data_IF_806047776308
#
_entry.id   IF_806047776308
#
_cell.length_a   1.000
_cell.length_b   1.000
_cell.length_c   1.000
_cell.angle_alpha   90.00
_cell.angle_beta   90.00
_cell.angle_gamma   90.00
#
_symmetry.space_group_name_H-M   'P 1'
#
loop_
_entity.id
_entity.type
_entity.pdbx_description
1 polymer ?
#
# COMPACT_ATOMS: atom_id res chain seq x y z
N UNK A 1 -18.87 7.28 -14.77
CA UNK A 1 -17.92 6.14 -13.98
C UNK A 1 -18.97 4.96 -14.44
N UNK A 2 -17.67 3.81 -14.79
CA UNK A 2 -18.63 2.76 -15.62
C UNK A 2 -18.85 1.36 -14.48
N UNK A 3 -20.26 1.32 -14.57
CA UNK A 3 -20.87 0.36 -13.51
C UNK A 3 -20.23 -0.90 -13.48
N UNK A 4 -19.58 -1.38 -14.63
CA UNK A 4 -18.39 -2.90 -14.44
C UNK A 4 -17.70 -2.43 -13.64
N UNK A 5 -16.44 -1.20 -13.07
CA UNK A 5 -15.54 -0.69 -13.26
C UNK A 5 -15.52 -0.53 -11.22
N UNK A 6 -16.87 0.41 -11.23
CA UNK A 6 -17.94 0.57 -9.67
C UNK A 6 -18.25 -0.48 -8.90
N UNK A 7 -18.62 -1.77 -9.82
CA UNK A 7 -18.92 -2.80 -9.46
C UNK A 7 -18.04 -3.44 -8.80
N UNK A 8 -17.08 -3.80 -9.83
CA UNK A 8 -15.61 -4.93 -9.28
C UNK A 8 -14.98 -4.05 -8.00
N UNK A 9 -14.65 -2.72 -8.42
CA UNK A 9 -13.71 -2.16 -7.04
C UNK A 9 -14.78 -2.03 -6.01
N UNK A 10 -16.11 -2.00 -5.48
CA UNK A 10 -17.02 -1.99 -4.69
C UNK A 10 -16.66 -3.81 -4.29
N UNK A 11 -16.82 -4.75 -4.97
CA UNK A 11 -16.99 -6.40 -4.37
C UNK A 11 -15.62 -6.54 -4.05
N UNK A 12 -14.65 -6.49 -4.58
CA UNK A 12 -13.19 -6.00 -4.15
C UNK A 12 -12.90 -5.64 -2.86
N UNK A 13 -13.31 -4.07 -2.58
CA UNK A 13 -13.32 -4.07 -1.07
C UNK A 13 -13.99 -4.75 -0.25
N UNK A 14 -15.10 -5.32 -0.35
CA UNK A 14 -16.32 -6.11 0.45
C UNK A 14 -15.15 -7.25 0.53
N UNK A 15 -14.31 -8.25 -0.30
CA UNK A 15 -14.00 -9.40 -0.06
C UNK A 15 -12.34 -8.74 0.40
N UNK A 16 -11.99 -8.04 0.60
CA UNK A 16 -10.48 -7.53 1.39
C UNK A 16 -10.71 -6.94 2.69
N UNK A 17 -11.88 -6.60 2.95
CA UNK A 17 -12.75 -6.08 4.78
C UNK A 17 -12.82 -7.45 5.26
N UNK A 18 -13.38 -8.03 4.73
CA UNK A 18 -14.22 -9.45 5.30
C UNK A 18 -12.79 -9.92 5.49
N UNK A 19 -11.19 -10.18 4.42
CA UNK A 19 -10.17 -10.97 4.97
C UNK A 19 -9.75 -10.35 5.97
N UNK A 20 -9.79 -8.97 6.13
CA UNK A 20 -9.06 -8.42 7.36
C UNK A 20 -9.68 -8.60 8.61
N UNK A 21 -11.20 -8.61 8.80
CA UNK A 21 -11.82 -9.31 9.76
C UNK A 21 -11.27 -9.88 10.32
N UNK A 22 -11.48 -11.26 8.99
CA UNK A 22 -11.36 -12.81 9.88
C UNK A 22 -9.55 -13.00 10.24
N UNK A 23 -8.47 -12.39 9.30
CA UNK A 23 -7.30 -12.18 10.06
C UNK A 23 -7.05 -11.87 11.26
N UNK A 24 -7.75 -10.42 11.57
CA UNK A 24 -7.73 -9.88 12.37
C UNK A 24 -8.39 -10.78 14.08
N UNK A 25 -9.42 -11.58 13.60
CA UNK A 25 -9.98 -12.55 14.58
C UNK A 25 -9.50 -13.24 15.18
N UNK A 26 -8.55 -13.73 13.95
CA UNK A 26 -7.30 -15.22 14.18
C UNK A 26 -6.47 -14.68 14.83
N UNK A 27 -5.82 -13.35 14.34
CA UNK A 27 -4.83 -13.14 15.39
C UNK A 27 -4.80 -12.81 16.89
N UNK A 28 -6.42 -12.11 17.28
CA UNK A 28 -6.99 -11.49 18.89
C UNK A 28 -6.95 -13.19 19.43
N UNK A 29 -7.54 -13.57 19.04
CA UNK A 29 -7.28 -15.50 19.61
C UNK A 29 -6.53 -16.12 19.73
N UNK A 30 -5.55 -15.82 18.76
CA UNK A 30 -3.93 -16.26 19.13
C UNK A 30 -3.04 -15.80 20.11
N UNK A 31 -2.91 -14.08 20.11
CA UNK A 31 -2.46 -13.34 21.14
C UNK A 31 -3.38 -12.42 21.92
N UNK A 32 -4.01 -12.46 21.58
CA UNK A 32 -5.05 -11.13 22.62
C UNK A 32 -5.25 -9.76 22.03
N UNK A 33 -6.07 -8.88 23.12
CA UNK A 33 -6.47 -7.88 22.22
C UNK A 33 -5.52 -6.67 22.77
N UNK A 34 -4.58 -7.39 23.76
CA UNK A 34 -3.70 -6.10 24.31
C UNK A 34 -2.52 -6.26 23.79
N UNK A 35 -1.86 -7.46 22.76
CA UNK A 35 -0.77 -7.65 22.06
C UNK A 35 -0.41 -6.21 21.19
N UNK A 36 0.62 -5.66 21.23
CA UNK A 36 1.50 -4.81 20.29
C UNK A 36 0.99 -5.52 18.78
N UNK A 37 0.99 -3.90 18.18
CA UNK A 37 1.03 -4.63 16.39
C UNK A 37 1.73 -2.84 15.93
N UNK A 38 2.45 -3.35 15.01
CA UNK A 38 2.87 -2.10 14.09
C UNK A 38 3.83 -2.46 13.41
N UNK A 39 4.13 -0.95 12.38
CA UNK A 39 5.42 -1.05 11.18
C UNK A 39 6.61 -1.10 11.82
N UNK A 40 7.40 -1.54 11.98
CA UNK A 40 8.61 -0.64 12.09
C UNK A 40 9.29 0.79 12.30
N UNK A 41 10.20 0.69 13.48
CA UNK A 41 10.39 1.90 13.60
C UNK A 41 9.85 3.53 12.79
N UNK A 42 8.82 3.44 13.49
CA UNK A 42 7.49 4.33 12.58
C UNK A 42 6.90 5.31 14.26
N UNK A 43 6.84 6.07 13.75
CA UNK A 43 6.59 7.29 14.60
C UNK A 43 5.04 7.57 14.32
N UNK A 44 4.46 6.90 13.29
CA UNK A 44 3.36 7.78 12.73
C UNK A 44 2.18 5.64 12.70
N UNK A 45 2.19 5.39 13.66
CA UNK A 45 1.79 4.01 14.13
C UNK A 45 1.44 3.31 12.25
N UNK A 46 -0.26 2.85 11.84
CA UNK A 46 -0.61 2.38 10.74
C UNK A 46 -0.63 3.53 9.79
N UNK A 47 0.42 4.29 8.79
CA UNK A 47 0.65 5.65 8.62
C UNK A 47 -1.14 6.35 7.54
N UNK A 48 -1.84 5.03 6.96
CA UNK A 48 -2.58 5.81 5.79
C UNK A 48 -3.84 5.81 7.16
N UNK A 49 -4.11 4.73 8.17
CA UNK A 49 -4.92 5.00 9.14
C UNK A 49 -4.89 6.24 9.66
N UNK A 50 -3.65 6.03 10.42
CA UNK A 50 -3.01 7.42 10.96
C UNK A 50 -3.24 8.37 10.49
N UNK A 51 -3.01 9.08 9.09
CA UNK A 51 -3.12 10.09 8.69
C UNK A 51 -4.54 10.70 7.92
N UNK A 52 -5.32 9.54 7.79
CA UNK A 52 -6.61 9.91 7.13
C UNK A 52 -7.64 9.60 8.54
N UNK A 53 -7.11 9.13 9.71
CA UNK A 53 -8.30 9.46 10.29
C UNK A 53 -8.08 9.83 11.67
N UNK A 54 -6.64 10.11 12.06
CA UNK A 54 -6.03 10.70 13.05
C UNK A 54 -5.58 9.57 13.98
N UNK A 55 -6.35 8.63 14.09
CA UNK A 55 -6.52 7.56 15.33
C UNK A 55 -4.86 6.25 15.35
N UNK A 56 -4.09 6.50 16.21
CA UNK A 56 -3.16 5.57 16.53
C UNK A 56 -3.46 3.78 17.14
N UNK A 57 -3.07 3.32 16.10
CA UNK A 57 -3.48 1.66 16.62
C UNK A 57 -1.92 1.38 17.24
N UNK A 58 -1.99 0.80 18.12
CA UNK A 58 -0.66 0.36 18.66
C UNK A 58 -0.94 -1.44 18.51
N UNK A 59 -2.06 -1.67 19.59
CA UNK A 59 -2.15 -2.74 19.75
C UNK A 59 -3.55 -3.67 19.07
N UNK A 60 -3.57 -4.71 19.09
CA UNK A 60 -4.72 -5.36 18.14
C UNK A 60 -6.13 -5.53 18.83
N UNK A 61 -6.60 -4.45 19.52
CA UNK A 61 -7.94 -4.19 20.02
C UNK A 61 -8.00 -3.11 19.56
N UNK A 62 -7.44 -1.89 19.22
CA UNK A 62 -7.59 -0.97 18.49
C UNK A 62 -8.01 -0.74 17.13
N UNK A 63 -7.45 -1.77 16.42
CA UNK A 63 -8.03 -2.11 15.07
C UNK A 63 -9.28 -2.77 14.69
N UNK A 64 -10.21 -2.77 15.89
CA UNK A 64 -11.87 -3.22 16.18
C UNK A 64 -12.57 -1.80 15.64
N UNK A 65 -12.03 -1.00 15.87
CA UNK A 65 -12.59 0.68 15.86
C UNK A 65 -12.41 0.61 14.25
N UNK A 66 -11.65 0.57 13.53
CA UNK A 66 -11.01 0.71 12.13
C UNK A 66 -11.49 -0.55 11.05
N UNK A 67 -12.13 -1.66 11.87
CA UNK A 67 -12.69 -2.48 10.75
C UNK A 67 -14.20 -1.88 10.92
N UNK A 68 -14.55 -1.40 12.26
CA UNK A 68 -16.29 -0.50 11.99
C UNK A 68 -15.85 0.52 11.43
N UNK A 69 -15.22 1.52 11.29
CA UNK A 69 -15.20 2.00 10.45
C UNK A 69 -15.11 2.12 8.75
N UNK A 70 -14.49 0.40 8.32
CA UNK A 70 -14.09 0.10 6.92
C UNK A 70 -15.90 -0.37 6.97
N UNK A 71 -16.59 -0.71 7.76
CA UNK A 71 -17.82 -1.23 7.58
C UNK A 71 -18.76 -0.34 6.93
N UNK A 72 -18.97 0.78 7.90
CA UNK A 72 -19.24 2.05 7.47
C UNK A 72 -19.29 2.87 5.98
N UNK A 73 -17.86 2.50 5.43
CA UNK A 73 -17.62 3.32 4.28
C UNK A 73 -17.82 2.25 3.51
N UNK A 74 -17.67 1.13 3.71
CA UNK A 74 -18.00 -0.08 2.24
C UNK A 74 -19.58 0.39 1.97
N UNK A 75 -19.71 0.90 0.39
CA UNK A 75 -21.09 0.79 -0.19
C UNK A 75 -21.93 -0.09 -0.25
N UNK A 76 -22.93 -0.67 -0.38
CA UNK A 76 -23.90 -1.81 -0.83
C UNK A 76 -23.23 -2.04 -2.17
N UNK A 77 -23.75 -2.95 -2.11
CA UNK A 77 -23.38 -3.74 -3.88
C UNK A 77 -24.39 -2.80 -5.43
N UNK A 78 -23.58 -2.02 -6.32
CA UNK A 78 -24.11 -1.72 -7.38
C UNK A 78 -25.71 -2.43 -7.62
N UNK A 79 -26.26 -1.69 -7.70
CA UNK A 79 -27.92 -1.87 -8.32
C UNK A 79 -27.58 -2.51 -9.52
N UNK A 80 -28.57 -3.49 -10.03
CA UNK A 80 -28.29 -3.92 -11.48
C UNK A 80 -29.37 -3.10 -12.49
N UNK A 81 -30.72 -2.56 -12.06
CA UNK A 81 -31.34 -1.82 -12.68
C UNK A 81 -31.35 -0.51 -12.28
N UNK A 82 -31.46 0.56 -12.98
CA UNK A 82 -31.41 1.72 -12.22
C UNK A 82 -29.99 2.23 -11.40
N UNK A 83 -29.12 2.19 -12.09
CA UNK A 83 -27.93 2.52 -11.20
C UNK A 83 -27.66 4.19 -11.40
N UNK A 84 -27.11 4.97 -9.78
CA UNK A 84 -26.52 6.22 -10.29
C UNK A 84 -25.16 6.12 -10.45
N UNK A 85 -24.81 6.54 -11.51
CA UNK A 85 -23.47 6.83 -11.52
C UNK A 85 -22.33 7.70 -10.82
N UNK A 86 -22.19 7.53 -9.58
CA UNK A 86 -21.62 8.53 -8.37
C UNK A 86 -19.99 7.32 -8.06
N UNK A 87 -19.57 8.47 -7.99
CA UNK A 87 -18.03 8.04 -8.28
C UNK A 87 -17.63 7.91 -6.42
N UNK A 88 -18.06 8.68 -5.44
CA UNK A 88 -17.46 8.73 -4.41
C UNK A 88 -17.83 7.07 -3.57
N UNK A 89 -18.77 6.76 -4.10
CA UNK A 89 -18.74 5.49 -3.13
C UNK A 89 -17.95 4.45 -3.88
N UNK A 90 -17.44 4.44 -4.85
CA UNK A 90 -16.05 3.70 -5.13
C UNK A 90 -14.70 4.06 -4.74
N UNK A 91 -14.62 5.62 -4.36
CA UNK A 91 -13.70 5.85 -3.77
C UNK A 91 -13.65 5.86 -2.16
N UNK A 92 -14.35 5.83 -1.61
CA UNK A 92 -15.23 5.18 -0.34
C UNK A 92 -14.66 4.03 0.17
N UNK A 93 -15.15 2.94 -0.88
CA UNK A 93 -14.68 1.45 -0.81
C UNK A 93 -13.03 1.40 -1.05
N UNK A 94 -12.48 2.14 -1.89
CA UNK A 94 -11.19 2.46 -2.21
C UNK A 94 -10.34 2.18 -0.76
N UNK A 95 -10.89 3.48 -0.28
CA UNK A 95 -10.17 4.10 1.22
C UNK A 95 -10.28 2.54 1.88
N UNK A 96 -11.44 2.00 2.01
CA UNK A 96 -11.36 1.16 3.24
C UNK A 96 -10.77 -0.09 3.08
N UNK A 97 -10.61 -0.73 1.57
CA UNK A 97 -9.25 -1.38 1.02
C UNK A 97 -7.92 -0.89 1.48
N UNK A 98 -7.74 0.05 1.35
CA UNK A 98 -6.12 0.19 2.21
C UNK A 98 -6.32 0.49 3.62
N UNK A 99 -7.44 0.59 4.63
CA UNK A 99 -7.24 0.44 5.50
C UNK A 99 -7.30 -0.85 6.14
N UNK A 100 -8.01 -1.27 5.72
CA UNK A 100 -7.77 -3.22 5.32
C UNK A 100 -6.76 -4.05 4.93
N UNK A 101 -6.25 -3.55 4.49
CA UNK A 101 -4.78 -3.52 3.63
C UNK A 101 -3.63 -3.36 4.67
N UNK A 102 -4.04 -2.26 5.29
CA UNK A 102 -3.06 -1.91 6.10
C UNK A 102 -3.02 -3.09 7.79
N UNK A 103 -4.07 -3.06 7.87
CA UNK A 103 -4.51 -3.83 9.01
C UNK A 103 -3.77 -5.79 8.69
N UNK A 104 -4.17 -5.86 7.55
CA UNK A 104 -3.53 -7.59 7.07
C UNK A 104 -2.09 -7.21 6.81
N UNK A 105 -1.18 -6.34 6.80
CA UNK A 105 -0.01 -6.40 6.49
C UNK A 105 0.89 -5.81 8.14
N UNK A 106 0.34 -5.13 9.04
CA UNK A 106 0.92 -4.98 10.23
C UNK A 106 0.20 -6.27 11.28
N UNK A 107 -0.72 -7.21 10.75
CA UNK A 107 -0.53 -8.56 11.39
C UNK A 107 0.17 -9.49 10.65
N UNK A 108 0.68 -9.35 9.60
CA UNK A 108 1.81 -10.05 8.67
C UNK A 108 3.33 -9.87 9.39
N UNK A 109 3.51 -8.51 9.76
CA UNK A 109 4.52 -8.07 11.02
C UNK A 109 4.49 -8.79 12.45
N UNK A 110 3.56 -9.09 12.59
CA UNK A 110 3.22 -9.57 13.95
C UNK A 110 3.24 -10.91 13.76
N UNK A 111 3.23 -11.66 12.87
CA UNK A 111 2.81 -13.25 12.62
C UNK A 111 4.41 -13.93 12.25
N UNK A 112 5.00 -13.00 11.17
CA UNK A 112 6.19 -13.83 10.54
C UNK A 112 7.12 -12.37 10.69
N UNK A 113 7.72 -12.11 12.18
CA UNK A 113 8.75 -10.70 12.26
C UNK A 113 9.61 -10.53 10.61
N UNK A 114 9.78 -11.92 10.51
CA UNK A 114 11.27 -12.22 9.33
C UNK A 114 10.50 -12.45 8.04
N UNK A 115 9.41 -11.91 7.83
CA UNK A 115 8.92 -11.86 6.27
C UNK A 115 9.53 -10.68 5.72
N UNK A 116 9.61 -9.68 5.87
CA UNK A 116 10.56 -8.60 5.45
C UNK A 116 11.48 -7.90 6.04
N UNK A 117 12.71 -7.59 4.80
CA UNK A 117 13.93 -7.45 5.27
C UNK A 117 14.24 -6.08 6.93
N UNK A 118 12.79 -4.61 6.50
CA UNK A 118 13.18 -3.79 7.06
C UNK A 118 14.41 -2.98 6.93
N UNK A 119 14.54 -2.88 5.61
CA UNK A 119 16.31 -2.39 5.41
C UNK A 119 16.03 -1.51 4.18
N UNK A 120 16.99 -0.43 3.47
CA UNK A 120 17.04 -0.06 2.09
C UNK A 120 17.06 -1.13 1.14
N UNK A 121 17.82 -2.26 1.25
CA UNK A 121 18.06 -3.45 0.31
C UNK A 121 17.58 -4.59 0.89
N UNK A 122 17.66 -5.78 -0.13
CA UNK A 122 17.08 -6.86 -0.17
C UNK A 122 18.28 -7.05 0.70
N UNK A 123 18.04 -9.11 1.18
CA UNK A 123 19.32 -10.37 1.82
C UNK A 123 18.84 -10.93 1.74
N UNK A 124 20.08 -12.16 2.05
CA UNK A 124 19.98 -13.50 1.61
C UNK A 124 18.44 -14.12 1.80
N UNK A 125 17.51 -13.74 2.83
CA UNK A 125 16.63 -14.57 3.37
C UNK A 125 15.23 -14.08 2.31
N UNK A 126 15.23 -12.79 1.75
CA UNK A 126 14.20 -12.00 1.62
C UNK A 126 14.47 -11.17 0.40
N UNK A 127 13.62 -10.73 -0.54
CA UNK A 127 13.45 -9.58 -1.66
C UNK A 127 12.64 -8.94 -1.18
N UNK A 128 11.86 -8.97 -0.10
CA UNK A 128 10.75 -7.81 0.50
C UNK A 128 11.01 -6.83 1.55
N UNK A 129 11.11 -5.90 0.95
CA UNK A 129 11.30 -4.55 1.80
C UNK A 129 10.41 -4.13 3.37
N UNK A 130 9.55 -4.28 2.53
CA UNK A 130 7.99 -4.03 3.26
C UNK A 130 7.65 -2.92 3.99
N UNK A 131 7.11 -1.97 4.94
CA UNK A 131 6.96 -0.84 5.52
C UNK A 131 8.40 -0.22 5.72
N UNK A 132 8.61 0.99 4.60
CA UNK A 132 9.63 1.80 4.98
C UNK A 132 9.81 2.82 6.52
N UNK A 133 10.79 2.26 7.16
CA UNK A 133 10.90 2.92 7.98
C UNK A 133 10.83 4.97 8.18
N UNK A 134 11.52 5.57 9.34
CA UNK A 134 11.48 6.94 9.25
C UNK A 134 12.84 7.08 9.29
N UNK A 135 13.62 6.30 9.19
CA UNK A 135 15.14 6.65 8.40
C UNK A 135 15.04 7.10 6.79
N UNK A 136 14.45 5.52 6.22
CA UNK A 136 14.37 5.99 4.84
C UNK A 136 13.03 6.53 4.52
N UNK A 137 11.86 7.13 5.02
CA UNK A 137 11.45 7.87 4.92
C UNK A 137 12.32 9.01 4.92
N UNK A 138 13.24 9.93 5.78
CA UNK A 138 13.53 10.84 6.05
C UNK A 138 14.24 11.01 4.85
N UNK A 139 15.25 10.45 4.34
CA UNK A 139 16.14 10.26 3.76
C UNK A 139 15.77 10.21 2.07
N UNK A 140 14.71 9.65 1.87
CA UNK A 140 14.20 9.29 0.20
C UNK A 140 12.79 10.24 0.48
N UNK A 141 11.86 10.56 1.19
CA UNK A 141 11.03 11.54 1.09
C UNK A 141 11.25 12.53 1.05
N UNK A 142 12.60 13.78 0.90
CA UNK A 142 12.85 14.53 0.71
C UNK A 142 13.28 14.92 -0.75
N UNK A 143 13.54 13.53 -1.32
CA UNK A 143 13.72 13.77 -2.98
C UNK A 143 12.29 13.88 -3.67
N UNK A 144 11.24 13.82 -3.49
CA UNK A 144 9.76 14.03 -3.67
C UNK A 144 9.34 15.23 -3.57
N UNK A 145 9.97 15.95 -2.50
CA UNK A 145 9.52 17.43 -1.74
C UNK A 145 10.69 19.11 -2.61
N UNK A 146 11.84 18.23 -3.04
CA UNK A 146 12.87 18.77 -4.01
C UNK A 146 12.70 18.49 -5.45
N UNK A 147 11.60 17.47 -5.71
CA UNK A 147 11.45 17.34 -7.24
C UNK A 147 12.75 16.78 -7.66
N UNK A 148 13.91 16.22 -7.39
CA UNK A 148 14.89 15.39 -7.49
C UNK A 148 13.94 13.65 -7.82
N UNK A 149 13.06 13.04 -7.29
CA UNK A 149 12.38 12.03 -7.84
C UNK A 149 10.61 12.95 -8.02
N UNK A 150 10.38 12.56 -9.45
CA UNK A 150 9.27 13.40 -9.42
C UNK A 150 7.91 12.74 -9.23
N UNK A 151 8.47 11.63 -8.41
CA UNK A 151 6.91 11.04 -8.13
C UNK A 151 6.84 9.33 -7.90
N UNK A 152 6.15 8.15 -8.07
CA UNK A 152 6.12 6.81 -8.08
C UNK A 152 5.65 6.05 -9.20
N UNK A 153 6.03 5.03 -9.81
CA UNK A 153 5.34 4.40 -10.51
C UNK A 153 4.58 2.84 -9.42
N UNK A 154 3.58 3.03 -9.56
CA UNK A 154 3.13 1.61 -8.31
C UNK A 154 2.69 0.52 -9.05
N UNK A 155 3.60 -0.64 -9.64
CA UNK A 155 3.45 -1.73 -10.44
C UNK A 155 2.70 -2.71 -9.89
N UNK A 156 2.04 -3.10 -10.41
CA UNK A 156 1.14 -4.27 -9.54
C UNK A 156 0.98 -5.48 -10.75
N UNK A 157 1.55 -6.58 -9.79
CA UNK A 157 1.63 -7.48 -10.93
C UNK A 157 2.78 -7.87 -11.62
N UNK A 158 2.78 -8.25 -12.81
CA UNK A 158 3.57 -8.98 -13.76
C UNK A 158 3.51 -8.85 -15.52
N UNK A 159 4.30 -9.10 -16.06
CA UNK A 159 4.74 -8.32 -17.50
C UNK A 159 4.46 -10.30 -18.09
N UNK A 160 4.22 -10.35 -19.19
CA UNK A 160 4.45 -11.52 -19.63
C UNK A 160 5.86 -12.28 -19.86
N UNK A 161 6.40 -11.26 -19.59
CA UNK A 161 8.48 -12.00 -20.06
C UNK A 161 9.00 -10.79 -19.19
N UNK A 162 9.53 -11.37 -18.86
CA UNK A 162 11.25 -10.71 -18.22
C UNK A 162 12.01 -9.50 -18.60
N UNK A 163 12.29 -9.60 -20.15
CA UNK A 163 12.64 -8.94 -20.81
C UNK A 163 11.86 -7.24 -20.80
N UNK A 164 10.62 -7.83 -20.68
CA UNK A 164 9.69 -6.46 -20.96
C UNK A 164 9.59 -5.75 -19.45
N UNK A 165 9.79 -6.88 -18.70
CA UNK A 165 9.98 -5.77 -16.99
C UNK A 165 11.42 -4.96 -16.91
N UNK A 166 12.17 -5.19 -17.32
CA UNK A 166 13.93 -5.02 -17.20
C UNK A 166 13.46 -3.30 -18.30
N UNK A 167 12.47 -3.69 -19.58
CA UNK A 167 12.94 -2.81 -20.85
C UNK A 167 11.58 -1.64 -19.45
N UNK A 168 10.61 -1.87 -19.03
CA UNK A 168 9.58 -0.87 -18.58
C UNK A 168 10.25 -0.40 -17.38
N UNK A 169 10.97 -1.13 -16.22
CA UNK A 169 11.86 -1.12 -15.16
C UNK A 169 12.90 0.40 -15.49
N UNK A 170 13.62 0.24 -16.24
CA UNK A 170 14.35 1.09 -16.66
C UNK A 170 14.69 2.24 -17.49
N UNK A 171 13.39 2.13 -18.66
CA UNK A 171 12.45 3.20 -18.82
C UNK A 171 12.09 4.64 -17.78
N UNK A 172 11.70 3.65 -16.65
CA UNK A 172 10.82 4.49 -15.50
C UNK A 172 12.36 4.94 -14.63
N UNK A 173 13.05 4.40 -14.23
CA UNK A 173 14.33 4.81 -13.50
C UNK A 173 15.22 5.94 -14.87
N UNK A 174 15.07 6.13 -15.98
CA UNK A 174 15.62 7.00 -16.81
C UNK A 174 14.41 8.24 -16.61
N UNK A 175 13.39 8.43 -16.27
CA UNK A 175 12.89 9.48 -15.74
C UNK A 175 12.88 9.77 -14.11
N UNK A 176 14.04 9.40 -13.11
CA UNK A 176 13.81 9.22 -11.95
C UNK A 176 12.98 9.22 -11.54
N UNK A 177 11.90 8.06 -11.52
CA UNK A 177 10.72 7.44 -11.09
C UNK A 177 10.92 6.32 -9.81
N UNK A 178 10.92 6.40 -8.72
CA UNK A 178 10.71 5.49 -8.14
C UNK A 178 9.70 4.36 -8.42
N UNK A 179 9.73 3.18 -8.45
CA UNK A 179 9.24 1.62 -9.33
C UNK A 179 8.96 1.26 -7.43
N UNK A 180 7.88 1.29 -7.05
CA UNK A 180 7.28 0.55 -6.12
C UNK A 180 6.09 -0.68 -6.12
N UNK A 181 7.11 -1.86 -6.20
CA UNK A 181 6.71 -3.22 -6.46
C UNK A 181 5.84 -3.59 -5.75
N UNK A 182 4.60 -4.45 -6.33
CA UNK A 182 3.34 -5.55 -5.25
C UNK A 182 2.93 -6.64 -6.27
N UNK A 183 2.65 -7.53 -5.07
CA UNK A 183 1.11 -8.33 -5.83
C UNK A 183 1.70 -9.28 -7.39
N UNK A 184 1.03 -10.10 -7.07
CA UNK A 184 1.83 -11.32 -8.25
C UNK A 184 0.19 -11.02 -9.75
N UNK A 185 0.81 -12.05 -10.65
CA UNK A 185 0.12 -12.31 -11.70
C UNK A 185 0.58 -13.54 -11.81
N UNK A 186 -0.49 -14.78 -11.97
CA UNK A 186 -0.58 -15.93 -12.13
C UNK A 186 0.62 -16.57 -11.78
N UNK A 187 1.08 -16.21 -10.69
CA UNK A 187 2.38 -16.64 -9.46
C UNK A 187 3.55 -15.84 -9.98
N UNK A 188 3.76 -15.07 -11.08
CA UNK A 188 5.09 -14.28 -11.09
C UNK A 188 4.60 -12.78 -10.62
N UNK A 189 5.66 -12.37 -10.00
CA UNK A 189 5.99 -11.04 -9.31
C UNK A 189 6.69 -10.15 -10.56
N UNK A 190 6.21 -8.77 -10.96
CA UNK A 190 7.11 -7.91 -11.28
C UNK A 190 8.79 -7.82 -10.98
N UNK A 191 9.00 -7.63 -9.66
CA UNK A 191 10.08 -7.75 -8.96
C UNK A 191 11.13 -8.74 -8.81
N UNK A 192 10.35 -10.24 -8.79
CA UNK A 192 10.92 -11.54 -9.34
C UNK A 192 11.73 -11.45 -10.82
N UNK A 193 10.88 -11.13 -11.52
CA UNK A 193 11.20 -11.12 -13.08
C UNK A 193 12.38 -10.15 -13.20
N UNK A 194 12.53 -9.29 -12.26
CA UNK A 194 13.97 -8.31 -12.40
C UNK A 194 14.67 -8.92 -11.85
N UNK A 195 14.63 -9.31 -10.65
CA UNK A 195 16.36 -10.52 -10.01
C UNK A 195 16.45 -11.54 -10.88
N UNK A 196 15.74 -12.16 -11.64
CA UNK A 196 15.83 -13.48 -12.21
C UNK A 196 16.92 -13.07 -13.78
N UNK A 197 16.79 -11.82 -14.11
CA UNK A 197 17.61 -10.87 -14.94
C UNK A 197 19.33 -10.26 -14.81
N UNK A 198 19.01 -10.57 -12.97
CA UNK A 198 20.13 -9.71 -12.20
C UNK A 198 19.94 -8.14 -12.11
N UNK A 199 19.04 -7.84 -12.50
CA UNK A 199 19.00 -6.56 -11.98
C UNK A 199 18.98 -5.95 -10.59
N UNK A 200 19.65 -5.40 -9.96
CA UNK A 200 19.52 -4.80 -8.90
C UNK A 200 18.46 -4.00 -8.41
N UNK A 201 17.39 -4.46 -7.00
CA UNK A 201 16.40 -3.79 -6.83
C UNK A 201 16.93 -3.36 -5.26
N UNK A 202 16.11 -2.08 -5.04
CA UNK A 202 16.43 -1.68 -3.95
C UNK A 202 15.86 -0.05 -3.88
N UNK A 203 15.81 0.34 -2.24
CA UNK A 203 16.07 1.80 -2.17
C UNK A 203 17.02 2.77 -2.91
N UNK A 204 17.72 1.96 -2.96
CA UNK A 204 18.88 2.94 -3.71
C UNK A 204 19.07 2.92 -5.33
N UNK A 205 18.56 2.04 -5.74
CA UNK A 205 18.22 2.09 -7.20
C UNK A 205 16.81 1.86 -7.65
N UNK A 206 15.84 2.66 -6.32
CA UNK A 206 14.60 3.26 -7.00
C UNK A 206 13.61 2.15 -7.56
N UNK A 207 14.08 0.76 -7.47
CA UNK A 207 13.13 -0.04 -7.76
C UNK A 207 12.61 -1.36 -6.12
N UNK A 208 11.83 -0.68 -5.52
CA UNK A 208 11.50 -1.06 -3.91
C UNK A 208 10.36 -2.14 -3.98
N UNK A 209 10.57 -3.39 -3.64
CA UNK A 209 9.96 -5.12 -3.92
C UNK A 209 9.07 -4.53 -2.43
N UNK A 210 7.97 -4.13 -2.43
CA UNK A 210 7.12 -4.21 -1.11
C UNK A 210 6.60 -5.44 -0.93
N UNK A 211 6.27 -6.35 -1.63
CA UNK A 211 6.00 -7.53 -1.13
C UNK A 211 5.19 -8.30 -2.25
N UNK A 212 4.56 -9.40 -1.60
CA UNK A 212 4.14 -10.53 -2.90
C UNK A 212 2.89 -10.31 -2.97
N UNK A 213 2.38 -10.11 -1.87
CA UNK A 213 0.76 -9.51 -2.07
C UNK A 213 0.56 -8.57 -2.63
N UNK A 214 -1.07 -7.91 -3.04
CA UNK A 214 -1.38 -6.65 -3.02
C UNK A 214 -1.79 -5.87 -2.38
N UNK A 215 -1.56 -6.88 -0.62
CA UNK A 215 -2.06 -5.84 0.67
C UNK A 215 -0.55 -4.74 0.69
N UNK A 216 0.78 -5.37 -0.80
CA UNK A 216 1.77 -4.83 0.17
C UNK A 216 1.64 -3.20 -0.58
N UNK A 217 0.92 -3.36 -1.41
CA UNK A 217 0.34 -2.40 -2.01
C UNK A 217 0.30 -0.78 -0.93
N UNK A 218 -0.48 -0.92 -0.14
CA UNK A 218 -0.41 -0.06 1.21
C UNK A 218 1.01 0.24 1.87
N UNK A 219 1.92 -0.31 1.59
CA UNK A 219 3.21 0.65 1.64
C UNK A 219 4.08 1.89 1.30
N UNK A 220 3.32 1.81 -0.37
CA UNK A 220 3.76 2.61 -1.10
C UNK A 220 2.94 3.91 -0.64
N UNK A 221 1.37 3.91 -0.62
CA UNK A 221 0.64 4.99 0.12
C UNK A 221 0.02 5.03 1.49
N UNK A 222 0.99 4.71 2.37
CA UNK A 222 1.36 5.17 3.83
C UNK A 222 2.88 5.96 3.40
N UNK A 223 4.02 5.12 2.42
CA UNK A 223 4.79 6.28 2.63
C UNK A 223 4.57 7.34 1.86
N UNK A 224 3.33 7.83 0.51
CA UNK A 224 3.31 8.93 0.20
C UNK A 224 2.40 9.76 1.16
N UNK A 225 1.39 8.93 2.12
CA UNK A 225 0.72 9.91 3.59
C UNK A 225 1.80 10.07 4.90
N UNK A 226 2.73 9.41 4.56
CA UNK A 226 4.38 10.39 5.71
C UNK A 226 4.36 11.26 4.92
N UNK A 227 4.76 11.20 3.58
CA UNK A 227 5.49 12.49 3.21
C UNK A 227 4.73 13.96 3.46
N UNK A 228 3.56 13.89 3.24
CA UNK A 228 2.63 14.36 3.57
C UNK A 228 2.31 15.17 4.81
N UNK A 229 2.41 14.08 5.54
CA UNK A 229 2.39 14.65 7.26
C UNK A 229 4.27 15.47 7.54
N UNK A 230 5.48 14.56 7.34
CA UNK A 230 6.34 14.99 7.65
C UNK A 230 6.83 16.01 7.08
N UNK A 231 6.47 16.32 5.73
CA UNK A 231 7.14 17.52 5.27
C UNK A 231 6.08 18.77 4.39
N UNK A 232 5.07 18.07 4.37
CA UNK A 232 3.85 19.00 4.31
C UNK A 232 3.40 19.74 5.95
N UNK A 233 3.72 19.43 7.03
CA UNK A 233 3.56 19.51 8.04
C UNK A 233 2.13 19.46 8.51
N UNK A 234 1.42 18.72 7.84
CA UNK A 234 -0.04 18.50 7.59
C UNK A 234 -0.34 17.52 8.98
N UNK A 235 -1.35 17.96 9.79
CA UNK A 235 -1.92 17.24 11.15
C UNK A 235 -2.31 15.83 11.13
N UNK A 236 -2.15 14.97 11.04
CA UNK A 236 -3.04 13.60 11.58
C UNK A 236 -4.51 13.70 11.57
N UNK A 237 -5.40 12.88 10.96
CA UNK A 237 -6.97 13.03 10.86
C UNK A 237 -7.15 14.69 10.16
N UNK A 238 -6.54 15.25 9.34
CA UNK A 238 -6.66 16.14 8.13
C UNK A 238 -6.69 15.90 6.49
N UNK A 239 -7.40 15.07 6.78
CA UNK A 239 -7.73 14.18 5.43
C UNK A 239 -7.47 14.56 4.06
N UNK A 240 -8.16 15.97 4.27
CA UNK A 240 -8.47 16.40 2.84
C UNK A 240 -7.36 17.18 2.76
N UNK A 241 -6.38 17.77 3.62
CA UNK A 241 -5.03 17.88 3.41
C UNK A 241 -4.58 17.22 2.62
N UNK A 242 -4.13 15.85 3.46
CA UNK A 242 -2.59 15.08 3.00
C UNK A 242 -3.68 14.32 1.82
N UNK A 243 -4.84 14.46 1.09
CA UNK A 243 -5.09 14.24 -0.22
C UNK A 243 -5.04 14.69 -1.30
N UNK A 244 -4.81 16.05 -1.12
CA UNK A 244 -4.77 16.98 -1.69
C UNK A 244 -3.13 17.23 -1.53
N UNK A 245 -2.43 17.51 -0.89
CA UNK A 245 -1.01 17.16 -0.86
C UNK A 245 -0.25 15.94 -1.84
N UNK A 246 -1.11 15.32 -1.89
CA UNK A 246 -0.71 14.17 -2.71
C UNK A 246 -0.59 14.53 -3.64
N UNK A 247 -1.86 14.64 -3.88
CA UNK A 247 -2.84 15.11 -5.64
C UNK A 247 -1.87 16.20 -6.05
N UNK A 248 -1.15 16.84 -5.99
CA UNK A 248 -0.70 18.33 -5.83
C UNK A 248 1.04 18.13 -6.00
N UNK A 249 1.41 17.24 -4.89
CA UNK A 249 3.12 17.06 -5.14
C UNK A 249 3.64 16.00 -5.25
N UNK A 250 3.06 14.34 -4.58
CA UNK A 250 3.39 13.29 -4.95
C UNK A 250 3.11 12.23 -6.26
N UNK A 251 3.63 13.00 -7.41
CA UNK A 251 3.03 12.30 -8.29
C UNK A 251 2.68 11.16 -8.98
N UNK A 252 1.99 10.42 -8.34
CA UNK A 252 1.56 8.83 -8.33
C UNK A 252 0.97 8.45 -9.53
N UNK A 253 1.46 6.96 -10.25
CA UNK A 253 0.50 6.30 -10.89
C UNK A 253 0.53 4.77 -10.79
N UNK A 254 -0.69 4.12 -11.20
CA UNK A 254 -0.63 2.50 -11.17
C UNK A 254 -0.15 2.05 -12.15
N UNK A 255 0.80 1.19 -11.77
CA UNK A 255 0.61 0.26 -13.48
C UNK A 255 -0.13 -1.07 -13.22
N UNK A 256 -0.98 -1.19 -13.21
CA UNK A 256 -2.10 -2.92 -13.30
C UNK A 256 -1.26 -3.75 -14.24
N UNK A 257 -0.43 -4.98 -13.93
CA UNK A 257 0.14 -5.43 -15.01
C UNK A 257 -0.49 -7.12 -15.02
N UNK A 258 -1.07 -7.28 -16.15
CA UNK A 258 -2.21 -8.67 -16.06
C UNK A 258 -3.45 -8.87 -15.81
N UNK A 259 -4.16 -9.67 -15.47
CA UNK A 259 -5.09 -9.58 -15.80
C UNK A 259 -5.58 -9.02 -14.09
N UNK A 260 -6.72 -8.50 -14.32
CA UNK A 260 -7.33 -7.31 -12.94
C UNK A 260 -8.47 -8.60 -12.47
N UNK A 261 -8.34 -8.57 -11.22
CA UNK A 261 -9.62 -9.47 -10.30
C UNK A 261 -10.22 -8.91 -9.42
#
# INVERSE_FOLDING_TARGET
MSKIIASAAIRGAHKIVERAERKWKEAVDRWGLNEPVGFPNTAYYLPVIYGILGIPVEKLGDMEQILKICKRLLPPPVRERVHLPYLAPALDAGMATFFAEEIIEAIRYLENPDFYTKTEEPNEKTIWLGAADDIILRKRGIEFVDGTAPGFAAVLGSTPDNETAVKIARELQQKNLYIFMAAEHEGKRFAEQLVEEGVEIGWPTRLVSFGPDITAAVFAIGFATRVAMSFGGIQPGEFRKILIYNKDRTFAFVMALGHVT
#
